data_IF_726234126184
#
_entry.id   IF_726234126184
#
_cell.length_a   1.000
_cell.length_b   1.000
_cell.length_c   1.000
_cell.angle_alpha   90.00
_cell.angle_beta   90.00
_cell.angle_gamma   90.00
#
_symmetry.space_group_name_H-M   'P 1'
#
loop_
_entity.id
_entity.type
_entity.pdbx_description
1 polymer ?
#
# COMPACT_ATOMS: atom_id res chain seq x y z
N UNK A 1 28.60 -58.51 -62.98
CA UNK A 1 27.74 -58.85 -61.68
C UNK A 1 29.31 -58.27 -61.12
N UNK A 2 29.54 -57.32 -60.38
CA UNK A 2 30.66 -56.81 -59.81
C UNK A 2 30.34 -55.78 -59.19
N UNK A 3 30.17 -55.82 -57.58
CA UNK A 3 29.48 -54.45 -56.79
C UNK A 3 30.15 -52.89 -56.76
N UNK A 4 29.21 -52.28 -56.58
CA UNK A 4 29.61 -50.78 -56.32
C UNK A 4 29.79 -50.41 -54.65
N UNK A 5 31.29 -49.78 -54.78
CA UNK A 5 31.71 -49.62 -53.23
C UNK A 5 31.23 -48.41 -52.85
N UNK A 6 30.31 -48.63 -51.66
CA UNK A 6 29.70 -47.36 -50.98
C UNK A 6 30.85 -46.38 -50.61
N UNK A 7 31.05 -45.31 -50.97
CA UNK A 7 31.40 -44.00 -50.28
C UNK A 7 31.06 -44.17 -49.05
N UNK A 8 31.78 -44.41 -47.89
CA UNK A 8 31.25 -43.61 -46.34
C UNK A 8 31.89 -42.60 -46.24
N UNK A 9 31.31 -41.19 -46.35
CA UNK A 9 31.14 -40.49 -46.02
C UNK A 9 31.01 -40.16 -44.15
N UNK A 10 32.13 -40.64 -43.71
CA UNK A 10 32.11 -40.41 -42.12
C UNK A 10 32.07 -39.22 -41.78
N UNK A 11 31.05 -38.70 -41.55
CA UNK A 11 30.62 -37.27 -41.14
C UNK A 11 31.67 -37.22 -39.49
N UNK A 12 32.47 -36.64 -39.89
CA UNK A 12 33.21 -35.92 -38.53
C UNK A 12 32.38 -35.01 -37.92
N UNK A 13 31.91 -35.61 -37.06
CA UNK A 13 31.00 -34.13 -35.97
C UNK A 13 31.97 -33.77 -35.61
N UNK A 14 32.06 -32.15 -35.53
CA UNK A 14 32.81 -31.15 -35.22
C UNK A 14 31.93 -30.87 -33.45
N UNK A 15 32.43 -31.84 -32.78
CA UNK A 15 32.46 -31.36 -31.45
C UNK A 15 32.82 -30.19 -30.86
N UNK A 16 31.29 -29.43 -30.76
CA UNK A 16 31.37 -28.21 -30.46
C UNK A 16 31.76 -28.03 -28.92
N UNK A 17 33.12 -27.44 -28.64
CA UNK A 17 32.92 -27.31 -26.97
C UNK A 17 32.22 -26.97 -26.35
N UNK A 18 31.59 -27.28 -25.55
CA UNK A 18 30.16 -27.24 -24.74
C UNK A 18 29.86 -26.56 -24.08
N UNK A 19 29.07 -25.09 -23.72
CA UNK A 19 28.87 -24.50 -23.14
C UNK A 19 29.49 -24.42 -21.58
N UNK A 20 31.05 -23.94 -21.31
CA UNK A 20 31.66 -23.45 -20.24
C UNK A 20 30.88 -22.62 -19.26
N UNK A 21 30.21 -22.72 -18.35
CA UNK A 21 29.23 -21.66 -17.94
C UNK A 21 30.15 -20.60 -17.16
N UNK A 22 29.93 -19.66 -17.57
CA UNK A 22 31.09 -18.24 -17.40
C UNK A 22 30.69 -17.91 -16.07
N UNK A 23 32.18 -16.95 -15.49
CA UNK A 23 32.10 -17.01 -14.29
C UNK A 23 31.24 -15.58 -13.95
N UNK A 24 30.17 -15.77 -13.25
CA UNK A 24 29.33 -14.31 -12.77
C UNK A 24 30.28 -13.48 -11.27
N UNK A 25 30.17 -12.15 -12.65
CA UNK A 25 31.25 -10.97 -11.60
C UNK A 25 29.77 -10.19 -11.14
N UNK A 26 30.74 -9.40 -9.82
CA UNK A 26 29.36 -8.20 -9.80
C UNK A 26 30.32 -6.97 -9.01
N UNK A 27 29.81 -5.81 -10.07
CA UNK A 27 30.40 -4.83 -9.93
C UNK A 27 29.20 -3.68 -9.59
N UNK A 28 29.71 -2.49 -8.88
CA UNK A 28 29.16 -1.34 -8.61
C UNK A 28 29.84 -0.30 -9.78
N UNK A 29 28.84 0.61 -9.76
CA UNK A 29 28.99 1.92 -10.94
C UNK A 29 29.80 2.71 -9.63
N UNK A 30 30.76 3.41 -10.37
CA UNK A 30 31.96 4.74 -10.04
C UNK A 30 33.16 3.33 -9.21
N UNK A 31 32.75 2.27 -9.03
CA UNK A 31 34.01 1.51 -8.41
C UNK A 31 35.15 0.57 -9.31
N UNK A 32 35.54 0.50 -9.21
CA UNK A 32 36.30 -1.13 -9.95
C UNK A 32 36.26 -2.71 -9.81
N UNK A 33 36.26 -3.08 -10.67
CA UNK A 33 36.15 -4.82 -10.86
C UNK A 33 37.25 -5.53 -11.28
N UNK A 34 37.59 -6.96 -10.63
CA UNK A 34 38.45 -7.35 -11.17
C UNK A 34 37.49 -8.89 -12.32
N UNK A 35 38.23 -8.97 -13.37
CA UNK A 35 37.58 -10.23 -13.98
C UNK A 35 39.02 -11.32 -14.01
N UNK A 36 38.96 -12.19 -12.94
CA UNK A 36 40.41 -13.16 -12.50
C UNK A 36 40.68 -14.04 -13.26
N UNK A 37 41.99 -13.98 -13.93
CA UNK A 37 42.52 -14.65 -14.73
C UNK A 37 43.05 -16.32 -14.06
N UNK A 38 42.22 -17.47 -14.28
CA UNK A 38 42.74 -18.82 -13.42
C UNK A 38 43.68 -19.55 -14.34
N UNK A 39 45.00 -19.13 -14.65
CA UNK A 39 46.42 -19.95 -15.13
C UNK A 39 46.20 -21.50 -14.57
N UNK A 40 45.97 -22.49 -15.46
CA UNK A 40 45.92 -23.56 -14.78
C UNK A 40 47.21 -24.29 -15.59
N UNK A 41 48.08 -23.85 -16.02
CA UNK A 41 48.83 -24.39 -16.88
C UNK A 41 50.49 -23.72 -16.87
N UNK A 42 51.67 -25.04 -16.56
CA UNK A 42 53.16 -24.01 -16.19
C UNK A 42 53.30 -23.91 -17.04
N UNK A 43 52.74 -23.43 -18.97
CA UNK A 43 53.19 -22.82 -20.42
C UNK A 43 53.59 -21.30 -19.72
N UNK A 44 54.15 -21.15 -20.01
CA UNK A 44 54.83 -19.25 -20.10
C UNK A 44 53.26 -19.02 -21.08
N UNK A 45 53.48 -17.87 -20.73
CA UNK A 45 52.18 -16.64 -21.69
C UNK A 45 52.70 -16.03 -22.73
N UNK A 46 51.88 -16.08 -23.92
CA UNK A 46 52.65 -14.85 -25.03
C UNK A 46 52.22 -14.10 -25.04
N UNK A 47 50.70 -14.09 -25.38
CA UNK A 47 49.81 -13.13 -25.18
C UNK A 47 48.18 -13.26 -24.84
N UNK A 48 47.39 -11.96 -24.08
CA UNK A 48 46.22 -12.98 -23.92
C UNK A 48 45.28 -11.34 -24.40
N UNK A 49 44.33 -11.61 -24.74
CA UNK A 49 43.60 -10.98 -25.69
C UNK A 49 41.83 -10.83 -24.64
N UNK A 50 41.68 -9.73 -24.28
CA UNK A 50 40.55 -9.08 -23.81
C UNK A 50 39.35 -9.04 -24.54
N UNK A 51 38.28 -9.57 -24.59
CA UNK A 51 37.27 -9.47 -25.31
C UNK A 51 35.77 -9.16 -24.67
N UNK A 52 35.22 -7.82 -24.73
CA UNK A 52 33.37 -8.14 -25.06
C UNK A 52 32.69 -8.31 -26.20
N UNK A 53 31.71 -7.03 -26.83
CA UNK A 53 31.68 -7.12 -27.99
C UNK A 53 32.55 -7.00 -28.86
N UNK A 54 33.49 -6.40 -28.61
CA UNK A 54 34.83 -6.15 -29.27
C UNK A 54 36.24 -6.47 -28.54
N UNK A 55 37.46 -6.67 -29.06
CA UNK A 55 38.76 -6.57 -28.66
C UNK A 55 38.34 -5.22 -27.68
N UNK A 56 39.01 -4.98 -26.37
CA UNK A 56 39.02 -4.24 -25.72
C UNK A 56 40.43 -3.59 -25.09
N UNK A 57 41.10 -5.02 -24.87
CA UNK A 57 42.63 -5.48 -24.78
C UNK A 57 43.41 -6.46 -25.38
N UNK A 58 44.68 -5.74 -25.41
CA UNK A 58 45.87 -6.80 -25.69
C UNK A 58 46.96 -6.63 -24.64
N UNK A 59 46.94 -8.05 -24.05
CA UNK A 59 48.32 -8.13 -22.84
C UNK A 59 49.54 -8.80 -23.73
N UNK A 60 50.79 -8.06 -24.05
CA UNK A 60 51.68 -9.05 -24.50
C UNK A 60 52.65 -9.16 -23.93
N UNK A 61 53.27 -10.49 -23.65
CA UNK A 61 54.49 -10.96 -22.88
C UNK A 61 55.44 -11.54 -23.22
N UNK A 62 56.75 -10.63 -23.74
CA UNK A 62 57.97 -11.04 -23.67
C UNK A 62 59.40 -10.81 -22.89
N UNK A 63 59.52 -12.10 -22.39
CA UNK A 63 60.36 -12.17 -21.41
C UNK A 63 59.51 -12.01 -20.05
N UNK A 64 60.50 -10.70 -19.56
CA UNK A 64 59.76 -9.98 -18.24
C UNK A 64 59.56 -8.42 -18.98
N UNK A 65 59.11 -8.40 -20.24
CA UNK A 65 58.57 -7.31 -20.58
C UNK A 65 57.13 -7.28 -20.58
N UNK A 66 56.09 -6.93 -20.21
CA UNK A 66 54.41 -6.77 -20.38
C UNK A 66 53.86 -5.44 -20.87
N UNK A 67 53.21 -5.22 -22.40
CA UNK A 67 53.04 -4.76 -23.40
C UNK A 67 51.86 -4.55 -23.30
N UNK A 68 50.90 -3.69 -22.55
CA UNK A 68 49.49 -3.88 -22.06
C UNK A 68 48.89 -2.46 -23.46
N UNK A 69 47.67 -2.62 -24.02
CA UNK A 69 46.95 -1.85 -24.88
C UNK A 69 45.90 -2.30 -25.24
N UNK A 70 45.13 -0.57 -24.57
CA UNK A 70 43.87 -0.53 -24.56
C UNK A 70 43.26 -0.78 -26.10
N UNK A 71 42.50 -1.32 -26.60
CA UNK A 71 41.99 -1.58 -27.88
C UNK A 71 40.52 -0.80 -28.43
N UNK A 72 39.78 -0.78 -27.36
CA UNK A 72 38.65 -0.39 -27.54
C UNK A 72 38.66 1.24 -26.66
N UNK A 73 38.37 2.43 -27.47
CA UNK A 73 38.44 3.86 -26.45
C UNK A 73 37.11 3.68 -25.83
N UNK A 74 36.19 3.07 -25.40
CA UNK A 74 35.16 3.55 -24.63
C UNK A 74 36.01 2.97 -23.01
N UNK A 75 37.01 2.28 -22.81
CA UNK A 75 37.57 1.85 -22.03
C UNK A 75 39.40 2.57 -21.76
N UNK A 76 39.78 3.58 -22.32
CA UNK A 76 41.17 4.19 -22.56
C UNK A 76 40.74 4.67 -21.49
N UNK A 77 41.97 4.67 -20.40
CA UNK A 77 42.31 5.33 -19.17
C UNK A 77 41.34 4.79 -17.98
N UNK A 78 40.72 3.27 -18.48
CA UNK A 78 40.05 2.46 -17.53
C UNK A 78 40.20 1.03 -17.25
N UNK A 79 41.50 0.56 -18.20
CA UNK A 79 41.44 -0.85 -17.90
C UNK A 79 43.49 -1.08 -17.46
N UNK A 80 43.29 -1.37 -16.38
CA UNK A 80 44.53 -2.18 -16.08
C UNK A 80 45.11 -3.47 -15.61
N UNK A 81 45.72 -3.78 -16.10
CA UNK A 81 46.49 -5.02 -15.51
C UNK A 81 47.16 -5.98 -14.40
N UNK A 82 46.28 -6.79 -13.91
CA UNK A 82 47.03 -6.95 -12.25
C UNK A 82 48.07 -7.50 -12.33
N UNK A 83 49.44 -7.25 -12.39
CA UNK A 83 50.69 -7.22 -12.68
C UNK A 83 50.98 -9.25 -12.29
N UNK A 84 50.74 -9.52 -11.29
CA UNK A 84 51.18 -10.61 -10.28
C UNK A 84 49.50 -12.20 -11.26
N UNK A 85 49.06 -12.00 -11.70
CA UNK A 85 48.29 -12.31 -12.36
C UNK A 85 47.63 -12.55 -13.76
N UNK A 86 47.82 -11.22 -14.42
CA UNK A 86 47.56 -11.02 -15.74
C UNK A 86 45.87 -10.81 -15.46
N UNK A 87 45.27 -10.71 -14.48
CA UNK A 87 43.76 -10.41 -14.17
C UNK A 87 44.00 -9.02 -15.18
N UNK A 88 42.14 -8.81 -15.53
CA UNK A 88 41.85 -7.50 -16.01
C UNK A 88 41.22 -6.61 -14.93
N UNK A 89 41.63 -5.66 -14.76
CA UNK A 89 40.67 -4.68 -14.21
C UNK A 89 40.13 -3.76 -14.58
N UNK A 90 38.79 -3.53 -14.28
CA UNK A 90 38.16 -1.88 -15.10
C UNK A 90 37.85 -1.27 -14.20
N UNK A 91 37.99 -0.30 -14.45
CA UNK A 91 37.89 1.20 -13.16
C UNK A 91 36.89 1.98 -13.42
N UNK A 92 36.25 2.71 -12.95
CA UNK A 92 35.36 3.37 -12.79
C UNK A 92 33.64 3.27 -13.70
N UNK A 93 33.35 2.04 -13.26
CA UNK A 93 32.24 1.43 -14.14
C UNK A 93 30.82 2.20 -14.45
N UNK A 94 30.39 2.08 -15.60
CA UNK A 94 29.20 2.20 -15.82
C UNK A 94 28.10 0.83 -15.76
N UNK A 95 26.96 1.29 -15.99
CA UNK A 95 25.89 0.19 -16.43
C UNK A 95 25.88 -0.42 -17.71
N UNK A 96 26.73 0.83 -18.89
CA UNK A 96 26.38 -0.08 -19.76
C UNK A 96 28.37 -0.91 -20.34
N UNK A 97 29.04 -1.04 -19.27
CA UNK A 97 29.92 -2.09 -19.16
C UNK A 97 29.28 -3.29 -18.49
N UNK A 98 27.91 -3.76 -18.30
CA UNK A 98 27.47 -5.01 -18.42
C UNK A 98 27.72 -5.50 -19.06
N UNK A 99 28.12 -6.60 -19.32
CA UNK A 99 28.67 -7.39 -20.46
C UNK A 99 28.97 -8.48 -20.40
N UNK A 100 28.85 -9.63 -21.47
CA UNK A 100 30.19 -10.66 -21.30
C UNK A 100 30.91 -10.31 -21.51
N UNK A 101 31.97 -11.36 -20.95
CA UNK A 101 33.73 -10.81 -21.53
C UNK A 101 34.32 -11.73 -21.53
N UNK A 102 35.09 -12.31 -22.44
CA UNK A 102 36.15 -13.73 -22.57
C UNK A 102 37.80 -13.06 -22.37
N UNK A 103 38.55 -13.62 -21.93
CA UNK A 103 40.12 -13.47 -21.72
C UNK A 103 40.44 -15.19 -22.65
N UNK A 104 41.27 -14.70 -23.57
CA UNK A 104 41.85 -15.70 -24.39
C UNK A 104 43.33 -15.95 -24.25
N UNK A 105 43.78 -17.05 -23.55
CA UNK A 105 45.37 -16.68 -23.40
C UNK A 105 45.63 -17.82 -24.26
N UNK A 106 46.95 -17.25 -25.14
CA UNK A 106 47.80 -17.79 -25.95
C UNK A 106 49.26 -18.49 -25.46
N UNK A 107 49.60 -19.55 -25.14
CA UNK A 107 50.79 -19.99 -24.49
C UNK A 107 51.97 -19.89 -25.45
N UNK A 108 53.25 -19.74 -25.04
CA UNK A 108 54.28 -20.26 -26.11
C UNK A 108 54.54 -21.70 -26.37
N UNK A 109 54.67 -22.29 -28.21
CA UNK A 109 54.76 -23.11 -28.63
C UNK A 109 53.89 -24.54 -28.09
N UNK A 110 52.20 -23.37 -28.12
CA UNK A 110 50.80 -24.51 -28.39
C UNK A 110 50.91 -24.32 -30.38
N UNK A 111 51.07 -25.95 -30.42
CA UNK A 111 50.57 -26.39 -31.94
C UNK A 111 50.06 -27.71 -31.56
N UNK A 112 48.95 -27.72 -32.00
CA UNK A 112 47.70 -26.61 -32.71
C UNK A 112 47.47 -25.78 -31.09
N UNK A 113 47.34 -24.70 -31.90
CA UNK A 113 47.35 -23.25 -30.95
C UNK A 113 45.77 -22.47 -30.80
N UNK A 114 45.42 -23.88 -30.32
CA UNK A 114 44.11 -23.54 -29.36
C UNK A 114 44.28 -22.63 -28.19
N UNK A 115 43.52 -21.13 -28.15
CA UNK A 115 43.49 -20.75 -26.96
C UNK A 115 43.18 -21.21 -25.25
N UNK A 116 43.25 -21.08 -24.62
CA UNK A 116 42.30 -21.32 -23.25
C UNK A 116 41.63 -20.25 -22.96
N UNK A 117 40.57 -20.09 -22.96
CA UNK A 117 39.54 -19.48 -23.32
C UNK A 117 38.86 -19.31 -21.68
N UNK A 118 38.53 -18.54 -21.15
CA UNK A 118 37.83 -17.96 -20.10
C UNK A 118 36.67 -17.03 -20.08
N UNK A 119 35.54 -17.48 -20.17
CA UNK A 119 34.07 -16.66 -19.70
C UNK A 119 33.94 -15.92 -18.72
N UNK A 120 33.36 -14.80 -18.65
CA UNK A 120 33.00 -14.08 -17.62
C UNK A 120 31.53 -13.04 -18.04
N UNK A 121 30.48 -13.41 -16.81
CA UNK A 121 29.24 -12.29 -17.40
C UNK A 121 29.06 -11.17 -16.14
N UNK A 122 29.44 -10.15 -16.38
CA UNK A 122 29.56 -9.05 -15.34
C UNK A 122 28.42 -8.02 -15.15
N UNK A 123 27.71 -7.99 -14.24
CA UNK A 123 26.54 -7.16 -13.78
C UNK A 123 27.16 -6.10 -13.31
N UNK A 124 26.41 -5.04 -13.59
CA UNK A 124 26.70 -3.48 -13.00
C UNK A 124 25.65 -3.26 -11.93
N UNK A 125 25.78 -2.65 -10.99
CA UNK A 125 24.41 -2.62 -10.29
C UNK A 125 24.92 -0.79 -9.35
N UNK A 126 23.98 0.07 -9.52
CA UNK A 126 23.85 1.10 -8.74
C UNK A 126 23.49 0.92 -7.28
N UNK A 127 24.50 1.37 -6.25
CA UNK A 127 23.87 1.52 -5.06
C UNK A 127 22.64 1.84 -4.27
N UNK A 128 21.66 1.38 -3.62
CA UNK A 128 20.31 1.60 -3.71
C UNK A 128 20.23 3.09 -2.88
N UNK A 129 19.47 3.83 -2.86
CA UNK A 129 18.92 5.12 -2.27
C UNK A 129 18.60 4.66 -0.90
N UNK A 130 18.83 5.26 -0.07
CA UNK A 130 17.34 4.59 1.52
C UNK A 130 15.94 4.81 1.03
N UNK A 131 15.88 3.89 1.45
CA UNK A 131 13.98 3.75 1.46
C UNK A 131 13.17 4.92 1.64
N UNK A 132 12.20 4.81 1.93
CA UNK A 132 10.99 5.95 2.48
C UNK A 132 10.07 4.87 2.53
N UNK A 133 9.06 5.35 3.49
CA UNK A 133 8.36 4.51 3.85
C UNK A 133 6.75 5.56 3.92
N UNK A 134 5.77 5.08 3.16
CA UNK A 134 4.71 5.83 3.12
C UNK A 134 3.69 5.21 3.29
N UNK A 135 2.53 5.71 4.25
CA UNK A 135 1.49 5.11 4.40
C UNK A 135 0.61 5.21 3.38
N UNK A 136 -0.07 4.00 2.96
CA UNK A 136 -0.66 4.21 1.61
C UNK A 136 -2.18 3.92 1.72
N UNK A 137 -3.27 3.13 2.84
CA UNK A 137 -4.18 2.81 3.60
C UNK A 137 -4.30 3.26 4.94
N UNK A 138 -5.45 3.33 5.39
CA UNK A 138 -5.71 3.29 6.73
C UNK A 138 -7.02 3.29 6.90
N UNK A 139 -7.54 2.06 8.03
CA UNK A 139 -8.42 1.81 8.15
C UNK A 139 -8.88 1.24 10.02
N UNK A 140 -9.53 2.90 10.56
CA UNK A 140 -9.73 2.16 12.18
C UNK A 140 -10.82 2.09 11.88
N UNK A 141 -11.42 0.53 12.91
CA UNK A 141 -12.75 0.59 13.11
C UNK A 141 -12.66 0.06 14.67
N UNK A 142 -13.71 -0.06 15.55
CA UNK A 142 -13.70 -0.23 16.48
C UNK A 142 -12.57 -0.92 17.39
N UNK A 143 -11.64 0.44 17.55
CA UNK A 143 -10.45 0.24 18.05
C UNK A 143 -9.32 -0.21 17.85
N UNK A 144 -9.59 -0.95 16.41
CA UNK A 144 -8.33 -2.06 15.68
C UNK A 144 -8.00 -1.02 14.75
N UNK A 145 -6.83 -0.83 14.59
CA UNK A 145 -6.08 0.03 13.48
C UNK A 145 -5.63 -0.82 12.78
N UNK A 146 -5.91 -0.54 11.05
CA UNK A 146 -5.61 -1.31 10.36
C UNK A 146 -4.67 -0.47 9.08
N UNK A 147 -2.92 -0.43 8.88
CA UNK A 147 -2.47 0.34 7.91
C UNK A 147 -2.12 -0.72 6.60
N UNK A 148 -2.20 0.06 6.11
CA UNK A 148 -1.45 -0.45 4.78
C UNK A 148 -0.01 0.10 4.11
N UNK A 149 1.02 0.06 4.53
CA UNK A 149 2.60 0.71 4.22
C UNK A 149 3.21 0.77 3.37
N UNK A 150 3.86 1.69 2.61
CA UNK A 150 4.13 1.38 1.26
C UNK A 150 5.51 1.43 0.93
N UNK A 151 6.84 0.69 1.18
CA UNK A 151 8.28 1.19 0.77
C UNK A 151 8.13 1.06 -0.18
N UNK A 152 8.74 2.15 -0.12
CA UNK A 152 9.03 2.94 -1.37
C UNK A 152 10.56 3.58 -1.65
N UNK A 153 11.60 3.82 -3.44
CA UNK A 153 12.57 4.39 -3.32
C UNK A 153 12.42 5.62 -4.19
N UNK A 154 13.14 6.48 -4.58
CA UNK A 154 13.14 7.44 -5.33
C UNK A 154 13.39 7.19 -7.10
N UNK A 155 14.46 6.44 -7.05
CA UNK A 155 14.23 5.46 -8.46
C UNK A 155 14.16 3.91 -8.64
N UNK A 156 13.50 3.34 -9.48
CA UNK A 156 13.72 2.06 -9.69
C UNK A 156 14.83 1.62 -10.47
N UNK A 157 15.26 0.69 -9.48
CA UNK A 157 16.77 -0.09 -9.35
C UNK A 157 16.65 -1.69 -9.59
N UNK A 158 17.62 -2.12 -10.57
CA UNK A 158 17.54 -3.81 -10.85
C UNK A 158 17.78 -4.45 -9.44
N UNK A 159 17.19 -5.93 -9.59
CA UNK A 159 17.21 -6.88 -8.73
C UNK A 159 17.22 -6.30 -7.28
N UNK A 160 16.24 -5.62 -7.05
CA UNK A 160 15.83 -5.08 -5.78
C UNK A 160 14.75 -5.99 -4.85
N UNK A 161 15.12 -6.40 -3.56
CA UNK A 161 14.61 -7.19 -2.83
C UNK A 161 13.84 -6.26 -1.75
N UNK A 162 12.82 -6.65 -1.60
CA UNK A 162 11.96 -5.75 -0.43
C UNK A 162 11.78 -6.83 1.03
N UNK A 163 12.13 -6.59 1.76
CA UNK A 163 11.39 -7.25 3.13
C UNK A 163 11.23 -6.53 4.31
N UNK A 164 9.91 -6.60 5.06
CA UNK A 164 9.23 -6.12 6.01
C UNK A 164 9.55 -7.05 7.53
N UNK A 165 10.37 -6.18 8.38
CA UNK A 165 10.63 -6.84 9.41
C UNK A 165 10.03 -5.84 10.51
N UNK A 166 9.55 -6.87 11.94
CA UNK A 166 9.15 -6.63 12.83
C UNK A 166 10.06 -6.68 14.44
N UNK A 167 10.90 -5.62 14.53
CA UNK A 167 11.32 -5.67 16.08
C UNK A 167 10.70 -5.98 17.75
N UNK A 168 11.11 -7.10 17.89
CA UNK A 168 10.74 -7.62 19.38
C UNK A 168 11.83 -8.15 19.90
N UNK A 169 11.57 -6.75 20.53
CA UNK A 169 13.27 -6.56 21.58
C UNK A 169 15.01 -6.60 20.60
N UNK A 170 15.33 -7.42 20.49
CA UNK A 170 16.71 -7.94 19.93
C UNK A 170 16.18 -8.49 18.54
N UNK A 171 15.15 -9.61 18.56
CA UNK A 171 15.15 -10.26 17.22
C UNK A 171 14.09 -10.00 16.20
N UNK A 172 15.08 -9.99 15.26
CA UNK A 172 14.19 -9.87 13.78
C UNK A 172 13.65 -10.47 13.23
N UNK A 173 12.38 -10.68 13.14
CA UNK A 173 10.96 -11.32 12.37
C UNK A 173 10.98 -10.79 11.18
N UNK A 174 11.05 -11.42 10.24
CA UNK A 174 10.39 -11.37 8.84
C UNK A 174 9.15 -11.51 8.61
N UNK A 175 8.05 -10.16 8.39
CA UNK A 175 6.64 -10.54 8.39
C UNK A 175 6.65 -10.63 7.17
N UNK A 176 6.95 -10.03 5.99
CA UNK A 176 6.13 -10.10 4.48
C UNK A 176 7.67 -10.00 3.65
N UNK A 177 7.55 -10.57 2.33
CA UNK A 177 8.76 -10.38 1.68
C UNK A 177 7.57 -9.01 0.37
N UNK A 178 8.23 -8.13 -0.20
CA UNK A 178 7.90 -7.11 -1.50
C UNK A 178 7.53 -6.02 -0.57
N UNK A 179 7.09 -4.72 -1.46
CA UNK A 179 6.96 -3.18 -1.00
C UNK A 179 5.81 -3.14 -0.22
N UNK A 180 4.92 -3.72 -0.23
CA UNK A 180 3.88 -3.56 0.76
C UNK A 180 3.89 -4.00 1.82
N UNK A 181 3.58 -3.95 3.10
CA UNK A 181 3.05 -4.48 4.47
C UNK A 181 1.78 -3.76 4.69
N UNK A 182 0.48 -5.07 4.87
CA UNK A 182 -0.78 -4.85 5.91
C UNK A 182 -0.35 -5.51 6.97
N UNK A 183 -0.53 -4.38 8.37
CA UNK A 183 -0.68 -4.66 9.75
C UNK A 183 -1.75 -4.51 10.63
N UNK A 184 -2.08 -4.93 11.51
CA UNK A 184 -3.04 -4.64 12.33
C UNK A 184 -3.15 -4.63 13.96
N UNK A 185 -3.27 -3.55 14.82
CA UNK A 185 -3.10 -3.48 15.85
C UNK A 185 -4.07 -3.06 16.43
N UNK A 186 -4.46 -3.31 17.93
CA UNK A 186 -5.70 -2.76 18.63
C UNK A 186 -4.86 -1.40 19.67
N UNK A 187 -5.64 -0.51 19.75
CA UNK A 187 -5.40 0.62 20.61
C UNK A 187 -5.60 0.22 22.01
N UNK A 188 -3.95 0.72 22.60
CA UNK A 188 -3.59 0.05 23.64
C UNK A 188 -2.49 -1.15 23.78
N UNK A 189 -2.33 -1.64 22.43
CA UNK A 189 -0.76 -1.92 22.25
C UNK A 189 0.33 -1.49 21.91
N UNK A 190 1.34 -1.68 22.27
CA UNK A 190 2.50 -1.27 21.77
C UNK A 190 2.85 -1.05 20.64
N UNK A 191 3.38 0.51 19.71
CA UNK A 191 3.45 0.91 18.22
C UNK A 191 4.14 -0.50 18.04
N UNK A 192 3.85 -0.89 16.94
CA UNK A 192 4.64 -1.74 15.86
C UNK A 192 6.01 -1.55 15.60
N UNK A 193 6.93 -1.77 16.29
CA UNK A 193 8.75 -1.49 15.27
C UNK A 193 9.09 -1.98 14.55
N UNK A 194 8.41 -1.87 13.15
CA UNK A 194 8.44 -1.97 12.10
C UNK A 194 9.73 -1.58 10.81
N UNK A 195 10.32 -2.26 10.48
CA UNK A 195 11.47 -1.83 9.47
C UNK A 195 10.95 -2.15 8.01
N UNK A 196 11.34 -1.35 7.06
CA UNK A 196 11.77 -1.97 6.04
C UNK A 196 13.30 -2.19 5.29
N UNK A 197 13.65 -3.00 4.71
CA UNK A 197 15.01 -3.64 4.20
C UNK A 197 14.46 -3.33 2.72
N UNK A 198 15.59 -2.78 1.76
CA UNK A 198 15.85 -2.87 0.50
C UNK A 198 17.05 -3.50 0.23
N UNK A 199 17.37 -4.48 -0.53
CA UNK A 199 18.63 -4.69 -0.72
C UNK A 199 18.55 -4.97 -2.23
N UNK A 200 20.01 -4.72 -2.76
CA UNK A 200 20.27 -5.44 -3.95
C UNK A 200 21.94 -6.60 -3.87
N UNK A 201 22.63 -7.21 -4.91
CA UNK A 201 23.62 -7.38 -4.76
C UNK A 201 24.97 -6.38 -3.99
N UNK A 202 24.73 -5.31 -4.27
CA UNK A 202 25.96 -4.42 -4.02
C UNK A 202 25.30 -3.98 -2.82
N UNK A 203 24.17 -3.24 -2.36
CA UNK A 203 24.15 -2.44 -1.33
C UNK A 203 22.90 -3.10 -0.51
N UNK A 204 22.66 -2.54 0.78
CA UNK A 204 21.64 -2.48 2.24
C UNK A 204 21.32 -1.64 2.66
N UNK A 205 19.72 -1.34 2.71
CA UNK A 205 19.83 -0.22 3.02
C UNK A 205 18.35 -0.35 3.93
N UNK A 206 17.82 0.09 5.30
CA UNK A 206 16.72 0.13 6.26
C UNK A 206 16.02 1.25 6.80
N UNK A 207 14.92 1.50 6.90
CA UNK A 207 14.14 2.39 7.33
C UNK A 207 13.17 2.11 8.30
N UNK A 208 13.37 2.62 9.57
CA UNK A 208 12.02 1.97 10.21
C UNK A 208 10.86 3.02 10.07
N UNK A 209 9.42 2.61 10.16
CA UNK A 209 8.23 3.19 9.90
C UNK A 209 8.10 4.48 10.95
N UNK A 210 7.77 5.14 10.63
CA UNK A 210 7.12 6.61 11.92
C UNK A 210 5.48 6.37 12.07
N UNK A 211 4.92 5.28 12.93
CA UNK A 211 3.60 5.26 13.06
C UNK A 211 2.61 6.36 13.87
N UNK A 212 2.62 7.61 13.77
CA UNK A 212 2.65 8.71 14.72
C UNK A 212 0.91 8.20 14.92
N UNK A 213 0.55 8.31 16.24
CA UNK A 213 -0.78 7.29 17.08
C UNK A 213 -1.99 8.09 16.36
N UNK A 214 -1.64 9.67 15.89
CA UNK A 214 -2.47 10.47 14.58
C UNK A 214 -3.10 9.74 14.00
N UNK A 215 -2.35 8.71 13.13
CA UNK A 215 -2.90 7.56 11.89
C UNK A 215 -4.02 7.17 11.89
N UNK A 216 -4.03 6.81 13.72
CA UNK A 216 -5.04 5.92 13.76
C UNK A 216 -6.42 6.39 14.53
N UNK A 217 -6.17 7.75 14.77
CA UNK A 217 -7.71 8.97 15.25
C UNK A 217 -8.97 8.59 13.93
N UNK A 218 -10.16 7.78 14.65
CA UNK A 218 -10.92 8.06 13.88
C UNK A 218 -11.91 9.66 13.81
N UNK A 219 -11.85 9.37 12.75
CA UNK A 219 -12.47 11.59 12.10
C UNK A 219 -14.03 10.86 12.96
N UNK A 220 -14.53 9.98 13.37
CA UNK A 220 -16.06 9.95 14.24
C UNK A 220 -16.34 9.90 15.27
N UNK A 221 -15.14 10.83 16.15
CA UNK A 221 -14.85 11.09 17.47
C UNK A 221 -15.80 12.03 17.74
N UNK A 222 -16.57 13.20 16.98
CA UNK A 222 -17.72 13.98 17.50
C UNK A 222 -18.89 13.76 17.86
N UNK A 223 -18.67 12.08 18.21
CA UNK A 223 -19.96 11.15 18.28
C UNK A 223 -21.53 11.92 18.77
N UNK A 224 -22.10 11.53 17.86
CA UNK A 224 -23.59 12.14 17.76
C UNK A 224 -24.44 12.09 19.07
N UNK A 225 -24.02 11.35 20.27
CA UNK A 225 -24.49 12.07 21.34
C UNK A 225 -24.27 13.39 21.90
N UNK A 226 -23.03 14.39 21.19
CA UNK A 226 -22.54 15.23 22.28
C UNK A 226 -23.61 16.46 21.46
N UNK A 227 -23.87 16.37 20.13
CA UNK A 227 -24.70 17.24 19.50
C UNK A 227 -26.16 17.14 19.93
N UNK A 228 -26.70 15.82 19.91
CA UNK A 228 -27.66 16.05 20.67
C UNK A 228 -28.41 16.17 21.88
N UNK A 229 -26.78 16.08 22.97
CA UNK A 229 -27.26 16.58 24.27
C UNK A 229 -26.84 18.19 24.11
N UNK A 230 -26.30 18.19 23.19
CA UNK A 230 -26.19 20.22 23.40
C UNK A 230 -27.61 20.60 22.88
N UNK A 231 -28.49 20.11 21.68
CA UNK A 231 -29.45 20.22 21.31
C UNK A 231 -30.80 20.16 22.41
N UNK A 232 -31.03 18.59 23.00
CA UNK A 232 -31.82 18.83 23.97
C UNK A 232 -31.69 19.54 25.25
N UNK A 233 -30.44 20.52 25.32
CA UNK A 233 -30.16 21.44 26.56
C UNK A 233 -30.47 22.74 25.55
N UNK A 234 -30.31 23.03 24.78
CA UNK A 234 -30.81 24.16 23.67
C UNK A 234 -32.97 24.36 24.15
N UNK A 235 -33.28 22.92 23.46
CA UNK A 235 -34.62 22.98 23.91
C UNK A 235 -34.94 23.13 25.18
N UNK A 236 -34.21 22.48 25.85
CA UNK A 236 -34.82 22.41 27.82
C UNK A 236 -34.64 24.34 27.92
N UNK A 237 -33.57 24.53 27.53
CA UNK A 237 -33.25 26.43 27.82
C UNK A 237 -34.80 27.00 27.41
N UNK A 238 -34.94 27.06 26.07
CA UNK A 238 -35.97 27.65 25.35
C UNK A 238 -37.37 27.33 25.99
N UNK A 239 -37.80 26.36 26.42
CA UNK A 239 -38.66 26.31 27.39
C UNK A 239 -38.63 26.94 28.32
N UNK A 240 -37.67 26.78 29.11
CA UNK A 240 -38.10 27.63 30.44
C UNK A 240 -37.75 29.05 30.73
N UNK A 241 -36.97 29.36 29.67
CA UNK A 241 -37.43 30.87 28.83
C UNK A 241 -38.68 31.49 28.53
N UNK A 242 -39.66 30.58 28.08
CA UNK A 242 -41.00 30.71 27.65
C UNK A 242 -41.49 30.44 28.83
N UNK A 243 -41.19 29.53 29.66
CA UNK A 243 -42.34 29.93 30.43
C UNK A 243 -41.91 31.39 31.86
N UNK A 244 -40.79 31.48 31.55
CA UNK A 244 -40.39 33.13 33.04
C UNK A 244 -41.09 33.99 32.20
N UNK A 245 -41.03 34.40 30.42
CA UNK A 245 -41.81 35.17 29.94
C UNK A 245 -43.15 35.30 30.14
N UNK A 246 -44.01 33.87 30.17
CA UNK A 246 -45.22 33.66 30.35
C UNK A 246 -45.57 34.38 31.97
N UNK A 247 -44.74 33.69 33.35
CA UNK A 247 -44.43 34.15 34.60
C UNK A 247 -45.13 35.50 34.77
N UNK A 248 -43.57 36.27 33.54
CA UNK A 248 -43.65 38.20 33.97
C UNK A 248 -44.93 38.18 33.33
N UNK A 249 -45.08 37.85 32.13
CA UNK A 249 -46.45 38.70 31.59
C UNK A 249 -47.86 38.52 32.74
N UNK A 250 -48.02 37.05 33.15
CA UNK A 250 -49.60 36.95 34.05
C UNK A 250 -48.97 37.87 35.04
N UNK A 251 -47.67 38.21 36.03
CA UNK A 251 -47.39 39.01 36.64
C UNK A 251 -48.04 40.51 36.18
N UNK A 252 -47.09 40.81 35.54
CA UNK A 252 -47.75 42.26 34.84
C UNK A 252 -49.46 42.31 34.26
N UNK A 253 -50.02 41.57 34.26
CA UNK A 253 -51.45 41.03 34.01
C UNK A 253 -52.10 41.27 35.45
N UNK A 254 -51.82 40.81 36.43
CA UNK A 254 -52.09 40.91 37.86
C UNK A 254 -52.37 42.04 38.54
N UNK A 255 -51.31 43.21 38.17
CA UNK A 255 -51.44 44.56 38.38
C UNK A 255 -52.28 45.19 37.64
N UNK A 256 -53.13 45.38 36.24
CA UNK A 256 -53.95 45.88 35.31
C UNK A 256 -55.58 45.27 35.88
N UNK A 257 -55.66 44.57 36.26
CA UNK A 257 -57.16 43.85 36.70
C UNK A 257 -58.13 44.44 37.81
N UNK A 258 -57.18 44.44 38.72
CA UNK A 258 -58.20 44.70 39.76
C UNK A 258 -58.76 46.45 40.28
N UNK A 259 -58.56 47.21 39.52
CA UNK A 259 -59.06 49.01 39.01
C UNK A 259 -60.39 48.82 38.51
N UNK A 260 -60.61 48.12 37.86
CA UNK A 260 -62.07 47.97 36.72
C UNK A 260 -63.21 47.62 37.79
N UNK A 261 -63.07 46.65 38.40
CA UNK A 261 -64.05 45.94 38.56
C UNK A 261 -64.50 46.41 40.07
N UNK A 262 -63.80 47.43 40.50
CA UNK A 262 -64.36 47.39 42.13
C UNK A 262 -65.80 48.71 41.84
N UNK A 263 -65.90 49.37 40.40
CA UNK A 263 -66.35 50.88 40.20
C UNK A 263 -67.78 50.41 40.06
N UNK A 264 -68.09 49.11 39.99
CA UNK A 264 -69.29 48.77 39.46
C UNK A 264 -70.58 47.92 40.19
N UNK A 265 -69.82 47.57 41.86
CA UNK A 265 -70.32 47.30 42.51
C UNK A 265 -70.91 48.12 44.06
N UNK A 266 -70.92 49.07 43.93
CA UNK A 266 -71.58 49.85 44.96
C UNK A 266 -72.77 51.16 44.26
N UNK A 267 -73.43 51.10 43.06
CA UNK A 267 -74.46 51.48 42.70
C UNK A 267 -75.46 50.41 41.40
N UNK A 268 -76.59 49.77 41.65
CA UNK A 268 -77.39 50.84 42.77
C UNK A 268 -78.43 49.54 43.32
N UNK A 269 -78.50 49.50 44.52
CA UNK A 269 -80.31 48.73 44.82
C UNK A 269 -81.32 49.29 44.47
N UNK A 270 -82.54 48.56 44.63
CA UNK A 270 -83.85 48.70 44.07
C UNK A 270 -84.17 49.61 42.83
N UNK A 271 -85.08 48.86 41.45
CA UNK A 271 -86.42 48.39 42.59
C UNK A 271 -87.22 47.17 41.78
N UNK A 272 -87.51 46.39 42.13
CA UNK A 272 -88.43 45.21 41.64
C UNK A 272 -89.38 45.74 40.67
N UNK A 273 -89.91 45.14 39.20
CA UNK A 273 -90.84 44.49 39.07
C UNK A 273 -90.47 43.13 38.11
N UNK A 274 -91.72 42.47 37.73
CA UNK A 274 -91.86 40.62 37.49
C UNK A 274 -92.26 40.97 36.28
N UNK A 275 -91.48 39.94 35.55
CA UNK A 275 -92.18 39.03 34.20
C UNK A 275 -91.77 37.65 34.28
N UNK A 276 -92.26 37.00 35.44
CA UNK A 276 -91.80 35.32 35.46
C UNK A 276 -92.01 34.94 33.70
N UNK A 277 -90.96 33.71 33.50
CA UNK A 277 -91.72 32.64 32.44
C UNK A 277 -90.78 31.78 32.54
N UNK A 278 -90.90 30.66 33.15
CA UNK A 278 -90.67 28.90 33.53
C UNK A 278 -90.01 28.29 32.72
N UNK A 279 -88.57 27.57 33.06
CA UNK A 279 -88.63 26.45 32.33
C UNK A 279 -88.01 25.65 33.51
N UNK A 280 -87.96 24.23 33.59
CA UNK A 280 -88.11 23.50 34.09
C UNK A 280 -87.06 22.40 35.11
N UNK A 281 -86.78 22.58 36.39
CA UNK A 281 -85.65 21.90 37.04
C UNK A 281 -85.68 20.37 37.50
N UNK A 282 -84.92 19.53 37.20
CA UNK A 282 -84.94 18.63 38.40
C UNK A 282 -83.94 17.13 38.17
N UNK A 283 -82.27 17.11 38.49
CA UNK A 283 -81.81 17.11 39.67
C UNK A 283 -81.76 15.62 40.08
N UNK A 284 -79.96 15.17 39.66
CA UNK A 284 -79.76 13.55 39.86
C UNK A 284 -79.23 14.01 41.46
N UNK A 285 -79.55 13.38 41.83
CA UNK A 285 -79.16 12.13 42.82
C UNK A 285 -79.52 10.62 43.35
N UNK A 286 -78.63 9.70 43.60
CA UNK A 286 -78.45 9.00 44.62
C UNK A 286 -79.86 7.63 44.80
N UNK A 287 -79.84 5.72 44.68
CA UNK A 287 -78.65 5.00 45.33
C UNK A 287 -79.04 4.25 44.81
N UNK A 288 -77.77 3.11 45.81
CA UNK A 288 -77.62 1.54 45.50
C UNK A 288 -78.70 0.55 44.67
N UNK A 289 -77.61 -0.81 45.00
CA UNK A 289 -78.16 -1.75 44.40
C UNK A 289 -78.07 -2.36 43.34
N UNK A 290 -77.82 -3.39 42.74
CA UNK A 290 -76.97 -4.68 43.32
C UNK A 290 -76.87 -6.33 42.32
N UNK A 291 -75.58 -6.48 42.54
CA UNK A 291 -75.93 -7.72 41.74
C UNK A 291 -75.96 -8.36 40.39
N UNK A 292 -75.00 -9.20 39.63
CA UNK A 292 -75.38 -10.55 38.93
C UNK A 292 -74.92 -10.49 37.53
N UNK A 293 -73.68 -10.54 37.43
CA UNK A 293 -73.65 -11.95 36.10
C UNK A 293 -73.33 -12.20 34.87
N UNK A 294 -72.52 -12.09 34.27
CA UNK A 294 -72.15 -13.20 32.97
C UNK A 294 -72.49 -13.18 31.77
N UNK A 295 -71.64 -13.79 30.63
CA UNK A 295 -72.16 -13.74 29.10
C UNK A 295 -71.72 -12.48 28.60
N UNK A 296 -72.03 -12.39 27.11
CA UNK A 296 -70.75 -13.36 26.26
C UNK A 296 -70.10 -12.87 24.83
N UNK A 297 -69.25 -13.17 24.76
CA UNK A 297 -68.81 -13.29 23.12
C UNK A 297 -69.21 -12.15 21.92
N UNK A 298 -68.05 -11.94 21.45
CA UNK A 298 -68.00 -11.24 20.00
C UNK A 298 -68.73 -11.00 18.91
N UNK A 299 -68.06 -9.60 18.18
CA UNK A 299 -68.17 -10.00 16.72
C UNK A 299 -67.31 -8.59 16.23
N UNK A 300 -65.98 -8.13 16.15
CA UNK A 300 -65.05 -8.60 14.97
C UNK A 300 -65.81 -7.52 13.26
N UNK A 301 -65.20 -6.31 12.93
CA UNK A 301 -64.75 -6.38 11.94
C UNK A 301 -63.75 -5.48 11.27
N UNK A 302 -62.82 -5.71 10.33
CA UNK A 302 -61.95 -5.58 10.09
C UNK A 302 -61.88 -4.35 8.75
N UNK A 303 -61.16 -3.35 8.54
CA UNK A 303 -61.08 -2.45 7.32
C UNK A 303 -59.55 -2.25 6.93
N UNK A 304 -59.27 -2.60 5.89
CA UNK A 304 -58.07 -2.09 4.83
C UNK A 304 -57.91 -1.41 4.43
N UNK A 305 -56.81 -0.64 3.83
CA UNK A 305 -56.47 -0.24 2.71
C UNK A 305 -54.90 -0.12 1.95
N UNK A 306 -54.65 -0.62 0.46
CA UNK A 306 -53.42 -0.79 0.27
C UNK A 306 -53.02 0.28 -0.91
N UNK A 307 -52.06 0.99 -0.89
CA UNK A 307 -51.70 1.66 -2.62
C UNK A 307 -50.20 0.41 -3.06
N UNK A 308 -50.35 0.33 -4.27
CA UNK A 308 -49.31 -0.13 -4.93
C UNK A 308 -49.25 0.67 -6.37
N UNK A 309 -48.00 0.94 -6.77
CA UNK A 309 -46.83 0.96 -7.71
C UNK A 309 -45.65 1.67 -8.08
N UNK A 310 -44.83 1.19 -8.33
CA UNK A 310 -44.14 0.62 -9.45
C UNK A 310 -43.49 2.26 -10.35
N UNK A 311 -42.27 2.15 -10.66
CA UNK A 311 -41.42 0.79 -11.12
C UNK A 311 -40.32 1.40 -12.12
N UNK A 312 -39.37 0.72 -12.01
CA UNK A 312 -37.69 0.90 -12.64
C UNK A 312 -37.51 0.85 -13.94
N UNK A 313 -36.61 1.18 -14.78
CA UNK A 313 -35.63 0.98 -15.94
C UNK A 313 -34.99 2.31 -16.32
N UNK A 314 -33.81 1.78 -16.54
CA UNK A 314 -32.85 1.67 -17.96
C UNK A 314 -31.48 1.23 -18.10
N UNK A 315 -30.87 0.74 -18.59
CA UNK A 315 -29.55 -0.09 -19.34
C UNK A 315 -29.10 0.35 -20.52
N UNK A 316 -27.61 0.46 -20.66
CA UNK A 316 -26.87 0.47 -22.07
C UNK A 316 -25.31 -0.21 -21.56
N UNK A 317 -24.72 -0.79 -22.06
CA UNK A 317 -24.10 -1.52 -23.70
C UNK A 317 -23.20 -0.39 -23.97
N UNK A 318 -22.20 -0.72 -24.36
CA UNK A 318 -21.49 -2.66 -24.73
C UNK A 318 -19.42 -1.57 -24.20
N UNK A 319 -18.68 -2.45 -24.73
CA UNK A 319 -18.26 -3.58 -25.28
C UNK A 319 -17.30 -4.21 -24.87
N UNK A 320 -17.20 -5.76 -24.69
CA UNK A 320 -15.58 -6.32 -24.86
C UNK A 320 -15.27 -7.07 -26.48
N UNK A 321 -14.09 -6.72 -26.53
CA UNK A 321 -13.39 -7.33 -28.00
C UNK A 321 -13.03 -8.66 -27.85
N UNK A 322 -12.27 -9.74 -28.66
CA UNK A 322 -12.36 -10.92 -28.06
C UNK A 322 -11.06 -11.74 -28.49
N UNK A 323 -11.30 -12.85 -28.15
CA UNK A 323 -10.43 -13.96 -28.32
C UNK A 323 -9.73 -15.07 -29.61
N UNK A 324 -9.15 -15.15 -30.29
CA UNK A 324 -9.43 -16.08 -31.06
C UNK A 324 -8.35 -15.64 -31.98
N UNK A 325 -7.36 -16.62 -32.56
CA UNK A 325 -7.13 -17.96 -33.06
C UNK A 325 -5.78 -18.29 -33.48
N UNK A 326 -5.92 -19.55 -33.02
CA UNK A 326 -4.57 -20.26 -34.10
C UNK A 326 -3.82 -19.75 -35.18
N UNK A 327 -2.54 -19.87 -35.24
CA UNK A 327 -1.55 -19.92 -36.12
C UNK A 327 0.18 -20.62 -35.30
#
# INVERSE_FOLDING_TARGET
MFPFALINIVNGEAVSKENEVPLMVIGTVGKSVILPLRITSDKKIRNIVWLSSNSIATVQINGQNITFIVTDPQYDHRLEIVKSNYSLQINNLKIKDENYYKGQITFENSFPSEPLIQNYKLHVYEELSKPQVIVNDTLSKNGTCNISLLCHMKKEEKNVTYNWISLKGVEEEILQEGPILTVSWRSGESEPNLICRVKNPVSNHSVRANLSMELCTDPQGTSAWIIGIGLIILVLLSIAFFIIVAVFIWKKKGEGFFQVFNDHILQQETTTESVTVYAQVNHPNRENAESSNVSERKNSLTIYSTIQSSKKKNAAILPETPSGKDI
#
